data_IF_560212828159
#
_entry.id   IF_560212828159
#
_cell.length_a   1.000
_cell.length_b   1.000
_cell.length_c   1.000
_cell.angle_alpha   90.00
_cell.angle_beta   90.00
_cell.angle_gamma   90.00
#
_symmetry.space_group_name_H-M   'P 1'
#
loop_
_entity.id
_entity.type
_entity.pdbx_description
1 polymer ?
#
# COMPACT_ATOMS: atom_id res chain seq x y z
N UNK A 1 33.47 1.37 15.72
CA UNK A 1 32.05 0.69 14.58
C UNK A 1 32.68 1.12 13.89
N UNK A 2 33.30 0.17 12.44
CA UNK A 2 34.08 0.43 11.27
C UNK A 2 33.47 1.61 10.31
N UNK A 3 32.17 2.04 10.53
CA UNK A 3 31.96 2.98 9.55
C UNK A 3 32.69 4.73 10.18
N UNK A 4 32.64 4.56 11.27
CA UNK A 4 33.07 5.53 12.24
C UNK A 4 34.62 5.68 12.26
N UNK A 5 35.19 4.39 12.37
CA UNK A 5 37.05 4.42 12.09
C UNK A 5 37.10 4.61 11.00
N UNK A 6 36.13 4.88 9.91
CA UNK A 6 36.88 5.35 8.42
C UNK A 6 36.54 7.00 8.56
N UNK A 7 35.99 7.36 9.13
CA UNK A 7 35.98 8.36 9.56
C UNK A 7 34.38 9.70 9.25
N UNK A 8 33.28 8.29 8.72
CA UNK A 8 32.19 8.63 8.05
C UNK A 8 31.29 10.19 8.51
N UNK A 9 30.86 11.25 7.86
CA UNK A 9 30.18 11.82 8.77
C UNK A 9 28.79 11.41 9.24
N UNK A 10 28.19 10.97 10.31
CA UNK A 10 26.82 10.37 11.03
C UNK A 10 25.86 11.42 10.30
N UNK A 11 26.31 13.21 10.58
CA UNK A 11 25.02 13.71 10.29
C UNK A 11 24.57 14.30 8.78
N UNK A 12 25.67 13.62 8.16
CA UNK A 12 25.08 13.88 6.39
C UNK A 12 24.85 12.39 5.65
N UNK A 13 25.46 10.91 6.73
CA UNK A 13 24.84 9.96 6.07
C UNK A 13 23.23 10.11 6.76
N UNK A 14 22.95 10.12 7.84
CA UNK A 14 21.69 10.38 8.43
C UNK A 14 20.97 11.46 7.38
N UNK A 15 21.06 12.23 6.87
CA UNK A 15 20.41 13.30 6.14
C UNK A 15 20.24 12.44 5.02
N UNK A 16 20.96 11.76 4.13
CA UNK A 16 20.80 11.18 2.92
C UNK A 16 19.96 9.95 3.24
N UNK A 17 19.77 9.24 4.58
CA UNK A 17 19.00 8.42 4.55
C UNK A 17 17.41 8.50 5.43
N UNK A 18 17.58 9.25 5.64
CA UNK A 18 16.40 9.80 6.69
C UNK A 18 15.71 10.58 6.44
N UNK A 19 16.02 11.92 5.61
CA UNK A 19 15.35 13.42 5.18
C UNK A 19 14.64 12.78 3.75
N UNK A 20 13.23 13.31 3.88
CA UNK A 20 12.60 12.95 3.12
C UNK A 20 12.25 15.10 2.25
N UNK A 21 11.28 14.71 1.14
CA UNK A 21 10.54 16.27 0.61
C UNK A 21 9.54 16.73 1.64
N UNK A 22 9.21 17.95 1.73
CA UNK A 22 8.17 18.08 2.46
C UNK A 22 6.77 17.91 2.18
N UNK A 23 6.99 17.87 0.60
CA UNK A 23 5.52 17.61 0.44
C UNK A 23 5.56 16.19 0.20
N UNK A 24 6.16 15.22 0.10
CA UNK A 24 5.67 13.49 0.46
C UNK A 24 5.41 13.74 2.53
N UNK A 25 6.66 13.98 3.00
CA UNK A 25 6.08 14.00 4.58
C UNK A 25 4.21 14.77 4.53
N UNK A 26 4.05 15.56 3.96
CA UNK A 26 2.62 16.16 3.91
C UNK A 26 1.77 15.04 3.19
N UNK A 27 1.75 14.86 1.82
CA UNK A 27 1.52 13.92 1.20
C UNK A 27 1.01 12.25 2.09
N UNK A 28 2.19 11.87 3.07
CA UNK A 28 2.03 10.56 3.98
C UNK A 28 1.13 10.93 4.91
N UNK A 29 0.70 12.71 5.77
CA UNK A 29 0.03 12.60 6.61
C UNK A 29 -1.46 12.76 6.36
N UNK A 30 -1.56 13.20 5.13
CA UNK A 30 -2.94 12.82 4.24
C UNK A 30 -3.52 11.99 4.11
N UNK A 31 -2.40 11.09 3.39
CA UNK A 31 -3.24 9.85 2.68
C UNK A 31 -3.40 8.89 3.92
N UNK A 32 -2.50 8.69 5.30
CA UNK A 32 -2.65 7.85 6.53
C UNK A 32 -3.95 8.30 6.92
N UNK A 33 -4.07 9.97 6.84
CA UNK A 33 -5.57 10.20 7.66
C UNK A 33 -6.94 9.89 7.12
N UNK A 34 -6.90 9.36 5.50
CA UNK A 34 -7.89 9.13 5.05
C UNK A 34 -7.86 7.29 4.42
N UNK A 35 -7.15 6.63 5.33
CA UNK A 35 -7.12 5.11 5.66
C UNK A 35 -8.26 4.63 6.05
N UNK A 36 -9.75 3.59 4.72
CA UNK A 36 -10.59 2.73 5.11
C UNK A 36 -10.48 1.08 5.30
N UNK A 37 -11.55 0.91 5.99
CA UNK A 37 -11.38 -0.18 6.09
C UNK A 37 -12.67 -1.35 5.50
N UNK A 38 -12.85 -2.30 5.23
CA UNK A 38 -13.86 -2.90 4.97
C UNK A 38 -13.94 -3.83 5.89
N UNK A 39 -15.40 -4.00 5.99
CA UNK A 39 -15.87 -4.99 7.39
C UNK A 39 -15.30 -5.91 7.70
N UNK A 40 -14.91 -6.89 7.01
CA UNK A 40 -13.33 -8.15 7.86
C UNK A 40 -12.00 -7.65 7.96
N UNK A 41 -11.93 -5.85 7.51
CA UNK A 41 -10.60 -5.77 8.17
C UNK A 41 -9.62 -5.24 7.10
N UNK A 42 -9.65 -5.73 5.89
CA UNK A 42 -8.99 -4.72 4.51
C UNK A 42 -8.87 -3.49 5.00
N UNK A 43 -7.54 -3.23 4.73
CA UNK A 43 -7.55 -1.72 4.80
C UNK A 43 -6.78 -1.17 3.71
N UNK A 44 -7.56 0.07 3.01
CA UNK A 44 -7.12 0.00 2.11
C UNK A 44 -6.72 2.10 1.67
N UNK A 45 -5.91 2.31 0.67
CA UNK A 45 -6.21 3.74 0.30
C UNK A 45 -6.20 3.83 -1.00
N UNK A 46 -6.69 5.64 -1.42
CA UNK A 46 -6.82 5.86 -3.03
C UNK A 46 -6.09 7.02 -2.87
N UNK A 47 -4.94 7.11 -3.84
CA UNK A 47 -4.35 8.55 -4.26
C UNK A 47 -4.61 8.93 -5.72
N UNK A 48 -5.48 9.75 -5.79
CA UNK A 48 -5.40 10.54 -7.01
C UNK A 48 -4.61 11.22 -7.69
N UNK A 49 -4.75 11.62 -8.34
CA UNK A 49 -4.02 11.61 -9.97
C UNK A 49 -4.00 13.68 -9.11
N UNK A 50 -4.96 13.92 -8.47
CA UNK A 50 -5.26 15.59 -7.99
C UNK A 50 -4.78 15.77 -6.79
N UNK A 51 -4.47 14.90 -5.91
CA UNK A 51 -3.07 13.95 -4.84
C UNK A 51 -1.88 14.44 -5.00
N UNK A 52 -1.28 13.77 -6.23
CA UNK A 52 -0.11 13.69 -6.70
C UNK A 52 0.52 14.86 -7.29
N UNK A 53 -0.49 15.58 -7.94
CA UNK A 53 -0.19 17.20 -8.35
C UNK A 53 -0.03 17.74 -7.24
N UNK A 54 -1.18 17.99 -5.91
CA UNK A 54 -1.05 18.96 -4.94
C UNK A 54 0.44 18.74 -4.21
N UNK A 55 0.74 17.69 -3.97
CA UNK A 55 1.89 17.24 -3.25
C UNK A 55 3.17 17.16 -4.02
N UNK A 56 3.25 17.17 -5.37
CA UNK A 56 4.53 17.54 -5.89
C UNK A 56 5.13 15.46 -6.32
N UNK A 57 4.47 14.82 -6.02
CA UNK A 57 5.02 13.61 -5.90
C UNK A 57 4.91 12.56 -7.41
N UNK A 58 5.67 11.70 -7.66
CA UNK A 58 5.74 10.78 -8.80
C UNK A 58 4.38 9.50 -8.36
N UNK A 59 4.56 9.12 -9.47
CA UNK A 59 3.63 7.92 -9.42
C UNK A 59 4.38 6.42 -8.68
N UNK A 60 5.41 6.68 -8.64
CA UNK A 60 6.15 5.67 -7.72
C UNK A 60 6.13 6.20 -6.14
N UNK A 61 6.34 7.45 -5.86
CA UNK A 61 6.41 7.50 -4.57
C UNK A 61 5.22 7.45 -4.11
N UNK A 62 3.77 7.83 -4.89
CA UNK A 62 2.40 7.42 -4.46
C UNK A 62 2.20 6.38 -4.34
N UNK A 63 2.86 5.09 -5.02
CA UNK A 63 2.95 3.71 -5.15
C UNK A 63 3.04 3.09 -3.48
N UNK A 64 4.26 4.10 -3.19
CA UNK A 64 4.84 3.44 -2.16
C UNK A 64 3.65 3.44 -0.54
N UNK A 65 2.95 4.00 -0.51
CA UNK A 65 2.05 4.83 0.13
C UNK A 65 1.23 3.42 0.68
N UNK A 66 0.99 2.13 -0.21
CA UNK A 66 0.97 0.98 0.57
C UNK A 66 1.52 0.64 2.16
N UNK A 67 2.87 1.05 1.96
CA UNK A 67 3.43 0.54 3.19
C UNK A 67 3.25 1.29 4.52
N UNK A 68 2.57 2.60 4.24
CA UNK A 68 2.08 3.12 5.30
C UNK A 68 1.30 2.56 6.30
N UNK A 69 0.39 1.95 5.93
CA UNK A 69 -0.99 0.65 6.60
C UNK A 69 -0.49 -0.02 6.69
N UNK A 70 0.73 -0.67 6.53
CA UNK A 70 1.49 -1.94 7.06
C UNK A 70 0.94 -2.50 8.56
N UNK A 71 0.59 -1.91 9.39
CA UNK A 71 1.21 -1.75 10.62
C UNK A 71 -0.96 -1.68 11.49
N UNK A 72 -1.30 -1.72 10.84
CA UNK A 72 -2.69 -1.65 11.31
C UNK A 72 -3.09 -2.69 12.09
N UNK A 73 -3.33 -2.93 13.24
CA UNK A 73 -4.03 -4.02 14.31
C UNK A 73 -5.34 -4.41 13.30
N UNK A 74 -4.83 -5.96 13.40
CA UNK A 74 -6.22 -6.81 12.99
C UNK A 74 -6.48 -7.01 11.40
N UNK A 75 -5.47 -6.40 10.80
CA UNK A 75 -5.32 -5.83 8.89
C UNK A 75 -4.26 -7.00 8.33
N UNK A 76 -4.74 -8.39 7.71
CA UNK A 76 -3.50 -8.82 6.84
C UNK A 76 -3.74 -8.35 5.41
N UNK A 77 -4.58 -7.69 5.02
CA UNK A 77 -4.19 -7.62 3.60
C UNK A 77 -4.83 -5.96 3.49
N UNK A 78 -3.64 -5.73 2.91
CA UNK A 78 -3.92 -4.01 2.64
C UNK A 78 -3.41 -3.55 1.34
N UNK A 79 -4.10 -2.62 0.68
CA UNK A 79 -3.98 -2.58 -0.39
C UNK A 79 -4.18 -0.57 -0.90
N UNK A 80 -3.53 -0.39 -1.93
CA UNK A 80 -3.39 0.90 -2.64
C UNK A 80 -3.92 1.13 -3.94
N UNK A 81 -4.60 2.05 -4.06
CA UNK A 81 -5.43 2.13 -5.59
C UNK A 81 -4.61 3.31 -5.88
N UNK A 82 -4.02 3.91 -7.06
CA UNK A 82 -3.35 4.94 -7.37
C UNK A 82 -3.62 5.20 -8.60
N UNK A 83 -4.32 6.44 -9.30
CA UNK A 83 -5.09 6.74 -10.18
C UNK A 83 -4.07 7.06 -11.32
N UNK A 84 -3.87 6.18 -12.48
CA UNK A 84 -2.75 6.75 -13.49
C UNK A 84 -3.48 7.57 -14.69
N UNK A 85 -2.62 8.09 -14.90
CA UNK A 85 -2.85 9.16 -16.28
C UNK A 85 -4.18 9.03 -17.20
N UNK A 86 -4.27 7.20 -17.25
CA UNK A 86 -5.43 7.53 -18.31
C UNK A 86 -6.68 7.24 -17.51
N UNK A 87 -7.09 6.95 -16.19
CA UNK A 87 -7.82 7.29 -15.10
C UNK A 87 -7.99 5.94 -14.50
N UNK A 88 -7.57 4.83 -15.36
CA UNK A 88 -7.14 3.38 -14.47
C UNK A 88 -6.33 3.62 -13.34
N UNK A 89 -6.91 2.54 -12.63
CA UNK A 89 -5.90 2.57 -11.04
C UNK A 89 -4.79 1.47 -10.72
N UNK A 90 -3.48 1.22 -10.88
CA UNK A 90 -2.82 0.32 -10.58
C UNK A 90 -3.39 0.14 -8.95
N UNK A 91 -3.40 -1.03 -8.52
CA UNK A 91 -3.01 -1.29 -7.19
C UNK A 91 -1.68 -2.46 -7.01
N UNK A 92 -1.94 -2.11 -5.76
CA UNK A 92 -0.44 -2.41 -5.24
C UNK A 92 -1.08 -3.51 -3.82
N UNK A 93 -1.27 -4.51 -3.56
CA UNK A 93 -1.41 -5.67 -2.75
C UNK A 93 -0.49 -5.96 -1.89
N UNK A 94 -0.72 -6.15 -0.56
CA UNK A 94 0.03 -6.65 0.51
C UNK A 94 -0.88 -7.38 1.26
N UNK A 95 0.30 -8.62 2.14
CA UNK A 95 -0.31 -9.49 2.93
C UNK A 95 0.52 -9.77 4.00
N UNK A 96 -0.59 -10.51 5.09
CA UNK A 96 0.61 -11.44 5.99
C UNK A 96 -0.51 -12.57 6.07
N UNK A 97 0.50 -13.65 5.79
CA UNK A 97 -0.03 -14.86 6.46
C UNK A 97 -1.15 -15.71 5.00
N UNK A 98 -2.21 -14.52 4.34
CA UNK A 98 -3.09 -14.98 3.63
C UNK A 98 -2.41 -14.60 2.46
N UNK A 99 -2.55 -15.71 1.14
CA UNK A 99 -1.97 -14.83 0.26
C UNK A 99 -2.89 -14.79 -0.64
N UNK A 100 -2.19 -13.78 -2.07
CA UNK A 100 -2.98 -12.59 -2.19
C UNK A 100 -2.38 -12.33 -4.18
N UNK A 101 -1.96 -13.80 -4.47
CA UNK A 101 -1.32 -13.81 -5.66
C UNK A 101 -2.60 -13.67 -6.97
N UNK A 102 -3.46 -14.59 -6.40
CA UNK A 102 -4.65 -15.11 -6.96
C UNK A 102 -5.12 -14.40 -7.22
N UNK A 103 -5.64 -13.17 -6.17
CA UNK A 103 -6.35 -12.32 -6.29
C UNK A 103 -6.00 -11.18 -7.30
N UNK A 104 -4.66 -10.94 -6.69
CA UNK A 104 -4.13 -10.22 -8.22
C UNK A 104 -4.13 -10.21 -9.90
N UNK A 105 -4.23 -11.91 -10.04
CA UNK A 105 -4.35 -12.34 -11.12
C UNK A 105 -5.47 -12.30 -11.95
N UNK A 106 -6.74 -12.52 -10.86
CA UNK A 106 -8.08 -12.21 -11.43
C UNK A 106 -8.64 -10.92 -11.74
N UNK A 107 -7.32 -9.59 -11.35
CA UNK A 107 -7.78 -8.42 -12.34
C UNK A 107 -6.24 -7.74 -12.70
N UNK A 108 -5.71 -9.17 -13.30
CA UNK A 108 -4.78 -8.83 -14.76
C UNK A 108 -3.18 -8.77 -14.06
N UNK A 109 -3.05 -8.58 -13.30
CA UNK A 109 -1.95 -8.59 -12.29
C UNK A 109 -1.03 -10.19 -12.28
N UNK A 110 -0.30 -10.13 -10.91
CA UNK A 110 0.51 -11.40 -10.28
C UNK A 110 1.78 -10.51 -9.37
N UNK A 111 2.47 -11.57 -8.72
CA UNK A 111 2.72 -11.38 -8.38
C UNK A 111 3.66 -12.29 -7.14
N UNK A 112 3.95 -12.04 -6.07
CA UNK A 112 4.40 -13.53 -4.71
C UNK A 112 3.02 -13.05 -4.18
N UNK A 113 3.19 -14.40 -3.13
CA UNK A 113 2.01 -14.92 -2.41
C UNK A 113 1.72 -13.36 -1.27
N UNK A 114 2.66 -12.23 -0.53
CA UNK A 114 2.24 -11.43 0.26
C UNK A 114 3.00 -9.98 -0.29
N UNK A 115 2.37 -10.16 -1.66
CA UNK A 115 3.53 -8.51 -2.43
C UNK A 115 3.15 -8.61 -3.78
N UNK A 116 2.22 -8.25 -4.44
CA UNK A 116 1.51 -8.54 -6.04
C UNK A 116 1.48 -7.11 -6.67
N UNK A 117 0.56 -7.33 -7.47
CA UNK A 117 0.18 -5.83 -8.35
C UNK A 117 -0.69 -6.10 -9.49
N UNK A 118 -2.19 -5.21 -9.18
CA UNK A 118 -3.25 -5.89 -10.26
C UNK A 118 -3.51 -4.02 -10.68
N UNK A 119 -4.40 -3.87 -11.31
CA UNK A 119 -5.59 -2.77 -12.06
C UNK A 119 -6.76 -3.08 -12.57
N UNK A 120 -7.27 -1.85 -11.58
CA UNK A 120 -8.77 -1.89 -11.95
C UNK A 120 -9.43 -0.53 -13.12
N UNK A 121 -10.28 -0.99 -13.91
CA UNK A 121 -10.48 0.40 -14.51
C UNK A 121 -11.53 1.46 -14.10
N UNK A 122 -12.34 0.99 -13.31
CA UNK A 122 -13.61 2.16 -12.56
C UNK A 122 -13.69 1.38 -11.47
N UNK A 123 -14.20 2.58 -10.91
CA UNK A 123 -14.98 2.07 -9.40
C UNK A 123 -15.66 1.13 -9.16
N UNK A 124 -16.22 0.63 -10.14
CA UNK A 124 -16.65 -0.92 -10.68
C UNK A 124 -15.97 -1.96 -9.95
N UNK A 125 -15.14 -2.16 -10.59
CA UNK A 125 -14.10 -3.57 -10.50
C UNK A 125 -13.03 -3.12 -9.25
N UNK A 126 -12.83 -1.79 -8.60
CA UNK A 126 -12.40 -1.37 -7.56
C UNK A 126 -13.53 -1.94 -6.35
N UNK A 127 -14.59 -1.57 -6.44
CA UNK A 127 -15.45 -2.43 -5.36
C UNK A 127 -15.17 -3.89 -5.56
N UNK A 128 -15.43 -4.38 -6.77
CA UNK A 128 -15.06 -5.92 -6.55
C UNK A 128 -14.04 -6.57 -6.57
N UNK A 129 -12.87 -5.75 -6.14
CA UNK A 129 -11.18 -5.84 -6.06
C UNK A 129 -11.84 -6.05 -4.16
N UNK A 130 -12.18 -4.71 -3.93
CA UNK A 130 -12.05 -4.73 -2.52
C UNK A 130 -13.72 -6.29 -1.73
N UNK A 131 -14.01 -6.27 -2.50
CA UNK A 131 -15.33 -7.49 -1.79
C UNK A 131 -14.65 -8.50 -1.90
N UNK A 132 -13.85 -8.87 -3.19
CA UNK A 132 -12.84 -10.07 -3.06
C UNK A 132 -11.75 -10.34 -2.13
N UNK A 133 -11.33 -9.32 -1.72
CA UNK A 133 -9.96 -8.70 -0.97
C UNK A 133 -10.84 -9.45 1.24
N UNK A 134 -12.16 -8.62 0.80
CA UNK A 134 -12.46 -8.65 2.13
C UNK A 134 -13.12 -10.32 2.53
N UNK A 135 -13.88 -11.22 1.18
CA UNK A 135 -14.21 -12.39 1.85
C UNK A 135 -12.84 -12.97 1.72
N UNK A 136 -11.72 -12.87 0.95
CA UNK A 136 -10.03 -13.66 1.20
C UNK A 136 -9.78 -13.47 2.95
N UNK A 137 -9.94 -12.22 3.49
CA UNK A 137 -9.94 -12.30 4.99
C UNK A 137 -10.73 -12.69 6.11
N UNK A 138 -12.22 -12.88 5.49
CA UNK A 138 -13.53 -13.75 6.17
C UNK A 138 -13.02 -15.33 6.35
N UNK A 139 -12.53 -15.46 5.15
CA UNK A 139 -12.27 -16.95 4.73
C UNK A 139 -10.70 -17.61 5.98
N UNK A 140 -9.82 -16.91 5.96
CA UNK A 140 -8.67 -16.75 6.75
C UNK A 140 -9.02 -16.78 7.93
N UNK A 141 -9.87 -16.00 8.44
CA UNK A 141 -10.14 -16.10 10.10
C UNK A 141 -10.76 -17.28 10.04
N UNK A 142 -11.85 -17.66 9.23
CA UNK A 142 -12.72 -18.69 10.00
C UNK A 142 -11.95 -19.84 9.81
N UNK A 143 -10.76 -20.11 8.90
CA UNK A 143 -10.06 -21.59 8.97
C UNK A 143 -8.68 -21.24 9.85
N UNK A 144 -8.42 -19.98 10.76
CA UNK A 144 -6.94 -20.16 10.90
C UNK A 144 -7.16 -18.79 12.48
N UNK A 145 -7.94 -19.59 13.83
CA UNK A 145 -7.91 -19.32 15.27
C UNK A 145 -6.91 -18.55 15.31
N UNK A 146 -6.72 -17.83 16.67
CA UNK A 146 -5.87 -17.47 16.92
C UNK A 146 -4.73 -16.47 15.69
N UNK A 147 -4.84 -16.26 15.13
CA UNK A 147 -4.08 -15.45 14.30
C UNK A 147 -3.54 -14.48 14.45
N UNK A 148 -3.61 -13.41 15.33
CA UNK A 148 -3.43 -12.60 15.89
C UNK A 148 -3.98 -12.18 17.14
#
# INVERSE_FOLDING_TARGET
>A
MPLLDIGIDTDTLFSHLYTEEIGELKFRAHITSCVKLTENGVAYLTVTRAMQEKYAISFETASNCVSYISTIKNSIIWLAFIEEDSGEFRVRLRSRFAEINGLAEKYGGGGHACAAGASVKNAREKRALLADADRLIADYKENHEGWL
#
